data_IF_666038549780
#
_entry.id   IF_666038549780
#
_cell.length_a   1.000
_cell.length_b   1.000
_cell.length_c   1.000
_cell.angle_alpha   90.00
_cell.angle_beta   90.00
_cell.angle_gamma   90.00
#
_symmetry.space_group_name_H-M   'P 1'
#
loop_
_entity.id
_entity.type
_entity.pdbx_description
1 polymer ?
#
# COMPACT_ATOMS: atom_id res chain seq x y z
N UNK A 1 -6.91 -3.87 -37.67
CA UNK A 1 -6.83 -2.82 -36.41
C UNK A 1 -7.47 -3.39 -35.29
N UNK A 2 -6.48 -3.16 -34.51
CA UNK A 2 -6.61 -3.57 -33.01
C UNK A 2 -7.68 -2.59 -32.56
N UNK A 3 -9.44 -3.21 -32.36
CA UNK A 3 -10.13 -2.40 -32.07
C UNK A 3 -9.54 -1.82 -30.28
N UNK A 4 -9.20 -1.03 -30.25
CA UNK A 4 -8.98 -0.12 -28.92
C UNK A 4 -9.83 -0.34 -27.90
N UNK A 5 -9.59 -0.84 -26.72
CA UNK A 5 -10.62 -0.91 -25.90
C UNK A 5 -11.38 0.03 -25.55
N UNK A 6 -12.47 0.32 -25.68
CA UNK A 6 -13.48 1.53 -25.16
C UNK A 6 -13.10 2.09 -23.84
N UNK A 7 -12.48 1.56 -22.96
CA UNK A 7 -12.31 1.59 -21.73
C UNK A 7 -10.85 2.15 -21.22
N UNK A 8 -10.16 1.79 -22.23
CA UNK A 8 -8.18 1.72 -22.23
C UNK A 8 -7.75 2.61 -21.28
N UNK A 9 -8.51 4.09 -21.44
CA UNK A 9 -7.74 5.41 -21.03
C UNK A 9 -8.45 5.54 -19.62
N UNK A 10 -9.35 4.99 -19.17
CA UNK A 10 -10.04 4.57 -17.90
C UNK A 10 -9.31 3.03 -16.83
N UNK A 11 -9.05 2.74 -18.03
CA UNK A 11 -8.06 1.24 -17.32
C UNK A 11 -6.44 1.77 -16.66
N UNK A 12 -5.81 2.64 -18.08
CA UNK A 12 -4.75 3.01 -17.86
C UNK A 12 -4.98 4.34 -16.40
N UNK A 13 -5.60 4.59 -16.31
CA UNK A 13 -5.82 6.09 -15.00
C UNK A 13 -6.28 5.32 -13.57
N UNK A 14 -6.78 4.15 -13.63
CA UNK A 14 -6.87 2.99 -12.28
C UNK A 14 -5.67 2.18 -11.99
N UNK A 15 -4.91 2.05 -13.51
CA UNK A 15 -3.71 1.59 -13.21
C UNK A 15 -2.85 2.47 -11.96
N UNK A 16 -3.40 3.74 -12.63
CA UNK A 16 -1.81 5.18 -11.99
C UNK A 16 -2.58 4.84 -10.54
N UNK A 17 -3.93 4.84 -10.02
CA UNK A 17 -4.16 5.41 -9.52
C UNK A 17 -3.79 4.14 -7.80
N UNK A 18 -3.97 3.30 -8.23
CA UNK A 18 -3.04 2.14 -7.98
C UNK A 18 -2.13 2.16 -7.25
N UNK A 19 -1.07 2.44 -8.05
CA UNK A 19 0.04 2.59 -8.27
C UNK A 19 0.60 3.70 -7.00
N UNK A 20 -0.63 5.06 -7.24
CA UNK A 20 -0.11 6.12 -6.10
C UNK A 20 -0.65 5.64 -5.07
N UNK A 21 -1.34 4.58 -4.84
CA UNK A 21 -1.53 4.27 -3.33
C UNK A 21 -0.89 3.01 -2.60
N UNK A 22 -0.25 2.47 -3.62
CA UNK A 22 1.17 1.70 -3.33
C UNK A 22 2.02 2.43 -3.00
N UNK A 23 2.72 3.37 -3.44
CA UNK A 23 3.52 4.44 -3.16
C UNK A 23 3.29 4.92 -1.85
N UNK A 24 2.14 5.51 -1.34
CA UNK A 24 1.65 6.33 -0.37
C UNK A 24 1.57 5.41 1.05
N UNK A 25 1.39 3.85 0.38
CA UNK A 25 1.16 3.32 1.53
C UNK A 25 2.83 2.73 1.96
N UNK A 26 3.74 3.09 0.41
CA UNK A 26 5.13 2.29 1.18
C UNK A 26 5.99 3.42 1.86
N UNK A 27 5.18 4.70 1.84
CA UNK A 27 5.96 5.77 2.60
C UNK A 27 5.45 5.85 3.82
N UNK A 28 3.85 5.44 4.10
CA UNK A 28 3.19 5.74 5.59
C UNK A 28 3.91 4.30 6.83
N UNK A 29 4.42 3.32 5.71
CA UNK A 29 5.01 2.34 6.66
C UNK A 29 6.36 2.37 6.36
N UNK A 30 7.61 3.06 5.81
CA UNK A 30 8.98 3.47 6.50
C UNK A 30 8.83 4.96 7.44
N UNK A 31 7.68 5.62 7.69
CA UNK A 31 7.16 6.47 8.40
C UNK A 31 6.59 5.87 9.89
N UNK A 32 5.98 5.15 9.63
CA UNK A 32 5.42 4.19 10.85
C UNK A 32 6.49 3.29 11.49
N UNK A 33 7.30 2.87 10.86
CA UNK A 33 8.75 2.06 11.20
C UNK A 33 9.69 2.88 11.86
N UNK A 34 10.10 4.03 11.56
CA UNK A 34 10.95 4.98 11.71
C UNK A 34 10.09 5.41 13.19
N UNK A 35 8.90 5.51 13.31
CA UNK A 35 8.53 6.34 14.55
C UNK A 35 8.33 5.26 15.50
N UNK A 36 8.43 3.84 15.34
CA UNK A 36 8.54 2.52 16.58
C UNK A 36 9.72 2.55 16.94
N UNK A 37 10.70 2.85 15.96
CA UNK A 37 12.21 2.71 16.38
C UNK A 37 12.43 3.66 17.30
N UNK A 38 12.05 5.47 17.11
CA UNK A 38 12.22 6.39 17.85
C UNK A 38 11.26 5.87 19.08
N UNK A 39 10.12 5.51 19.31
CA UNK A 39 9.58 5.12 20.59
C UNK A 39 10.22 3.92 21.60
N UNK A 40 10.85 2.92 20.63
CA UNK A 40 11.59 1.81 21.10
C UNK A 40 12.85 2.21 21.82
N UNK A 41 13.58 3.73 20.92
CA UNK A 41 15.30 4.25 21.62
C UNK A 41 14.68 4.57 22.92
N UNK A 42 13.70 5.87 23.35
CA UNK A 42 13.44 6.45 23.79
C UNK A 42 12.88 6.08 25.07
N UNK A 43 11.85 4.69 24.91
CA UNK A 43 11.59 3.49 26.26
C UNK A 43 12.87 2.84 26.43
N UNK A 44 13.93 2.98 26.09
CA UNK A 44 15.41 1.96 26.45
C UNK A 44 16.26 3.14 27.42
N UNK A 45 16.27 4.58 26.79
CA UNK A 45 16.57 5.36 27.34
C UNK A 45 16.03 5.61 28.69
N UNK A 46 14.67 5.78 28.84
CA UNK A 46 13.95 6.51 30.05
C UNK A 46 14.56 4.77 31.11
N UNK A 47 14.53 3.68 30.23
CA UNK A 47 14.84 2.85 31.34
C UNK A 47 15.80 2.17 31.92
N UNK A 48 16.88 3.12 31.01
CA UNK A 48 18.49 3.13 31.29
C UNK A 48 18.70 4.59 32.74
N UNK A 49 17.89 5.62 32.16
CA UNK A 49 17.84 6.26 33.31
C UNK A 49 17.14 6.06 34.89
N UNK A 50 16.10 5.60 34.54
CA UNK A 50 15.75 4.13 35.85
C UNK A 50 16.64 3.50 36.65
N UNK A 51 17.23 2.85 36.01
CA UNK A 51 18.39 2.02 36.81
C UNK A 51 19.35 2.88 37.35
N UNK A 52 20.02 3.59 36.42
CA UNK A 52 21.06 4.47 37.41
C UNK A 52 20.84 5.67 38.10
N UNK A 53 19.40 5.85 38.29
CA UNK A 53 19.02 6.41 39.30
C UNK A 53 18.89 5.57 40.81
N UNK A 54 18.06 4.21 40.25
CA UNK A 54 18.35 3.44 41.42
C UNK A 54 19.63 2.64 42.50
N UNK A 55 20.46 3.14 41.08
CA UNK A 55 22.15 2.40 41.71
C UNK A 55 22.67 3.62 41.84
N UNK A 56 22.36 4.84 41.50
CA UNK A 56 22.80 6.05 42.19
C UNK A 56 21.96 6.54 44.05
N UNK A 57 20.97 5.99 44.15
CA UNK A 57 20.50 5.71 45.37
C UNK A 57 20.65 5.16 46.80
N UNK A 58 21.25 3.82 45.90
CA UNK A 58 22.23 2.85 46.56
C UNK A 58 23.36 2.90 47.24
N UNK A 59 24.19 4.13 46.23
CA UNK A 59 25.35 4.19 46.89
C UNK A 59 25.16 5.83 47.34
N UNK A 60 24.23 6.40 47.68
CA UNK A 60 23.87 7.68 48.15
C UNK A 60 24.25 8.73 47.22
N UNK A 61 23.09 9.76 47.42
CA UNK A 61 22.67 10.68 45.89
C UNK A 61 22.55 11.93 46.70
N UNK A 62 22.95 12.91 45.87
CA UNK A 62 22.44 14.25 46.79
C UNK A 62 20.99 15.16 46.27
N UNK A 63 20.12 15.47 47.39
CA UNK A 63 18.81 16.17 46.83
C UNK A 63 18.35 16.27 45.07
N UNK A 64 19.51 17.45 45.29
CA UNK A 64 19.31 18.15 44.22
C UNK A 64 19.62 17.50 42.53
N UNK A 65 20.76 16.44 42.83
CA UNK A 65 20.66 15.29 41.37
C UNK A 65 19.72 14.34 41.58
N UNK A 66 19.08 13.74 42.32
CA UNK A 66 17.36 13.56 42.34
C UNK A 66 16.64 14.24 41.76
N UNK A 67 16.57 15.51 41.90
CA UNK A 67 15.55 16.63 41.67
C UNK A 67 15.71 16.90 40.10
N UNK A 68 17.18 16.80 39.96
CA UNK A 68 17.81 16.72 37.98
C UNK A 68 17.26 15.62 37.58
N UNK A 69 17.56 13.98 37.96
CA UNK A 69 17.01 13.26 37.63
C UNK A 69 15.35 12.93 37.30
N UNK A 70 14.54 13.62 38.35
CA UNK A 70 13.12 13.68 38.42
C UNK A 70 12.57 14.44 36.96
N UNK A 71 13.30 15.70 37.04
CA UNK A 71 12.89 16.60 36.09
C UNK A 71 12.88 16.08 34.68
N UNK A 72 14.15 15.48 34.26
CA UNK A 72 14.80 14.97 33.07
C UNK A 72 13.89 13.80 32.88
N UNK A 73 13.56 12.49 33.89
CA UNK A 73 12.26 11.76 33.59
C UNK A 73 11.14 11.70 33.20
N UNK A 74 10.62 13.17 33.80
CA UNK A 74 9.08 13.38 33.62
C UNK A 74 9.46 13.77 32.00
N UNK A 75 10.42 14.76 31.39
CA UNK A 75 10.37 15.36 30.55
C UNK A 75 10.20 14.41 29.38
N UNK A 76 11.61 12.82 29.57
CA UNK A 76 11.53 12.12 28.79
C UNK A 76 9.94 10.90 28.67
N UNK A 77 9.16 11.16 29.34
CA UNK A 77 8.05 10.85 29.65
C UNK A 77 6.82 10.87 28.74
N UNK A 78 7.12 12.87 28.93
CA UNK A 78 6.08 13.64 28.34
C UNK A 78 6.64 13.35 26.48
N UNK A 79 7.72 13.89 26.09
CA UNK A 79 8.07 13.09 25.03
C UNK A 79 7.57 11.51 24.30
N UNK A 80 7.88 10.93 25.07
CA UNK A 80 7.39 9.28 24.71
C UNK A 80 6.11 9.34 24.26
N UNK A 81 5.11 9.80 25.44
CA UNK A 81 3.69 9.72 25.37
C UNK A 81 3.53 10.70 24.16
N UNK A 82 3.92 11.99 23.53
CA UNK A 82 3.81 12.36 22.43
C UNK A 82 4.06 11.53 20.95
N UNK A 83 5.21 10.54 21.30
CA UNK A 83 5.50 10.25 20.00
C UNK A 83 4.86 8.93 19.94
N UNK A 84 4.02 8.01 20.85
CA UNK A 84 3.68 7.26 21.15
C UNK A 84 2.15 7.15 20.66
N UNK A 85 1.36 8.66 20.60
CA UNK A 85 0.18 9.57 19.72
C UNK A 85 0.13 9.79 18.73
N UNK A 86 1.80 9.91 18.09
CA UNK A 86 2.09 10.07 16.63
C UNK A 86 2.32 9.03 16.00
N UNK A 87 2.75 7.82 16.46
CA UNK A 87 2.68 6.47 15.68
C UNK A 87 1.79 5.48 15.99
N UNK A 88 0.28 6.27 16.51
CA UNK A 88 -1.05 5.78 16.52
C UNK A 88 -1.99 6.22 15.20
N UNK A 89 -0.93 7.77 15.10
CA UNK A 89 -1.87 8.52 14.03
C UNK A 89 -1.31 8.14 12.51
N UNK A 90 0.00 7.82 12.75
CA UNK A 90 0.73 6.93 11.36
C UNK A 90 0.12 5.42 11.44
N UNK A 91 0.05 5.01 12.15
CA UNK A 91 -0.85 3.29 12.36
C UNK A 91 -2.36 3.67 11.65
N UNK A 92 -3.14 4.57 11.98
CA UNK A 92 -4.29 4.68 11.26
C UNK A 92 -4.30 4.76 9.93
N UNK A 93 -3.16 5.46 9.58
CA UNK A 93 -2.83 6.26 8.13
C UNK A 93 -2.51 5.30 7.25
N UNK A 94 -1.29 4.53 7.66
CA UNK A 94 -1.28 3.21 6.86
C UNK A 94 -2.33 1.93 6.43
N UNK A 95 -3.76 2.05 7.47
CA UNK A 95 -4.61 1.08 8.19
C UNK A 95 -5.42 2.02 6.24
N UNK A 96 -5.77 3.01 6.53
CA UNK A 96 -6.35 3.74 5.71
C UNK A 96 -5.61 4.02 4.06
N UNK A 97 -4.35 3.84 4.28
CA UNK A 97 -3.89 3.34 2.71
C UNK A 97 -3.79 2.11 2.18
N UNK A 98 -3.73 1.10 2.91
CA UNK A 98 -4.19 -0.76 2.55
C UNK A 98 -5.73 -0.67 2.29
N UNK A 99 -6.55 0.09 2.79
CA UNK A 99 -7.95 0.16 2.48
C UNK A 99 -7.79 0.81 0.71
N UNK A 100 -7.65 2.28 0.91
CA UNK A 100 -7.35 3.05 -0.55
C UNK A 100 -6.77 1.71 -1.80
N UNK A 101 -5.72 1.71 -1.46
CA UNK A 101 -4.97 0.44 -2.28
C UNK A 101 -5.81 -0.73 -2.62
N UNK A 102 -6.35 -1.55 -1.75
CA UNK A 102 -7.40 -2.70 -1.76
C UNK A 102 -8.62 -2.18 -2.61
N UNK A 103 -9.01 -1.12 -2.97
CA UNK A 103 -10.52 -0.70 -3.53
C UNK A 103 -9.99 -0.01 -4.64
N UNK A 104 -8.87 0.36 -4.76
CA UNK A 104 -8.03 0.87 -6.07
C UNK A 104 -7.78 -0.55 -7.08
N UNK A 105 -7.05 -1.60 -6.32
CA UNK A 105 -6.88 -2.76 -7.21
C UNK A 105 -8.32 -3.26 -7.60
N UNK A 106 -9.33 -3.68 -6.66
CA UNK A 106 -10.72 -4.40 -6.50
C UNK A 106 -10.84 -3.44 -8.08
N UNK A 107 -11.10 -1.66 -8.26
CA UNK A 107 -12.08 -1.24 -9.24
C UNK A 107 -11.40 -1.33 -11.04
N UNK A 108 -9.81 -1.39 -10.64
CA UNK A 108 -8.57 -2.34 -11.88
C UNK A 108 -9.33 -3.38 -12.25
N UNK A 109 -9.35 -4.28 -11.47
CA UNK A 109 -9.37 -5.68 -11.80
C UNK A 109 -10.74 -6.34 -12.33
N UNK A 110 -12.04 -5.08 -12.16
CA UNK A 110 -13.17 -5.21 -12.26
C UNK A 110 -13.23 -4.74 -14.01
N UNK A 111 -12.27 -3.74 -14.46
CA UNK A 111 -11.95 -3.29 -15.65
C UNK A 111 -11.42 -4.28 -16.77
N UNK A 112 -10.08 -4.91 -15.93
CA UNK A 112 -9.39 -5.92 -16.33
C UNK A 112 -10.39 -6.97 -17.14
N UNK A 113 -11.14 -7.83 -16.09
CA UNK A 113 -11.98 -8.51 -16.46
C UNK A 113 -13.08 -8.35 -17.80
N UNK A 114 -13.21 -6.95 -17.40
CA UNK A 114 -14.25 -6.36 -18.80
C UNK A 114 -13.36 -6.46 -19.66
N UNK A 115 -12.43 -6.04 -19.94
CA UNK A 115 -11.75 -6.55 -20.94
C UNK A 115 -11.26 -7.24 -22.10
N UNK A 116 -10.80 -8.50 -21.03
CA UNK A 116 -10.40 -9.80 -21.18
C UNK A 116 -11.74 -10.26 -22.04
N UNK A 117 -13.27 -10.29 -21.05
CA UNK A 117 -14.16 -10.85 -21.86
C UNK A 117 -14.55 -9.96 -23.12
N UNK A 118 -14.55 -8.72 -23.59
CA UNK A 118 -14.61 -7.95 -24.89
C UNK A 118 -13.63 -8.94 -25.65
N UNK A 119 -12.25 -8.93 -25.39
CA UNK A 119 -11.88 -9.36 -26.14
C UNK A 119 -11.54 -10.79 -26.28
N UNK A 120 -12.04 -11.45 -25.86
CA UNK A 120 -12.59 -12.88 -26.06
C UNK A 120 -13.73 -12.83 -27.34
N UNK A 121 -15.03 -12.47 -26.52
CA UNK A 121 -16.29 -12.01 -27.51
C UNK A 121 -15.80 -11.70 -28.94
N UNK A 122 -14.95 -10.65 -29.10
CA UNK A 122 -14.34 -10.02 -30.42
C UNK A 122 -13.79 -11.08 -31.43
N UNK A 123 -12.70 -11.99 -30.43
CA UNK A 123 -11.95 -13.23 -31.13
C UNK A 123 -13.22 -14.43 -31.88
N UNK A 124 -14.01 -14.40 -30.88
CA UNK A 124 -15.07 -15.52 -31.10
C UNK A 124 -15.75 -15.02 -32.81
N UNK A 125 -16.35 -13.83 -32.67
CA UNK A 125 -16.59 -13.55 -33.75
C UNK A 125 -16.26 -13.39 -34.79
N UNK A 126 -14.57 -12.87 -34.67
CA UNK A 126 -13.71 -13.16 -36.00
C UNK A 126 -13.71 -14.13 -36.50
N UNK A 127 -13.48 -15.20 -35.83
CA UNK A 127 -13.13 -16.67 -35.58
C UNK A 127 -14.45 -16.96 -36.59
N UNK A 128 -15.63 -16.73 -36.58
CA UNK A 128 -17.06 -17.16 -36.76
C UNK A 128 -17.12 -16.37 -38.46
N UNK A 129 -16.59 -15.16 -39.03
CA UNK A 129 -16.03 -14.68 -39.65
C UNK A 129 -15.62 -14.95 -40.83
N UNK A 130 -14.21 -15.42 -40.43
CA UNK A 130 -13.37 -16.74 -41.26
C UNK A 130 -13.55 -17.72 -41.49
N UNK A 131 -14.42 -18.43 -40.60
CA UNK A 131 -15.30 -19.93 -41.12
C UNK A 131 -15.59 -19.39 -42.09
N UNK A 132 -16.81 -18.31 -42.31
CA UNK A 132 -18.02 -18.29 -43.22
C UNK A 132 -17.54 -18.06 -44.43
N UNK A 133 -16.25 -16.98 -44.05
CA UNK A 133 -15.59 -16.63 -45.60
C UNK A 133 -14.81 -17.92 -46.69
N UNK A 134 -14.08 -18.77 -45.24
CA UNK A 134 -13.83 -20.07 -45.97
C UNK A 134 -14.73 -20.74 -46.24
N UNK A 135 -15.79 -20.97 -45.69
CA UNK A 135 -16.92 -21.85 -46.44
C UNK A 135 -17.25 -21.56 -48.03
N UNK A 136 -17.46 -20.57 -48.10
CA UNK A 136 -17.86 -19.39 -49.19
C UNK A 136 -17.17 -19.45 -50.21
N UNK A 137 -15.59 -19.39 -49.94
CA UNK A 137 -14.63 -19.76 -51.20
C UNK A 137 -14.47 -21.29 -51.34
N UNK A 138 -14.50 -22.17 -50.66
CA UNK A 138 -14.97 -23.75 -50.79
C UNK A 138 -15.96 -24.10 -51.61
N UNK A 139 -17.15 -23.59 -51.47
CA UNK A 139 -18.26 -23.38 -52.33
C UNK A 139 -18.02 -22.85 -53.44
N UNK A 140 -17.37 -21.72 -53.92
CA UNK A 140 -16.82 -21.21 -55.18
C UNK A 140 -15.92 -21.97 -55.89
N UNK A 141 -15.01 -22.29 -55.13
CA UNK A 141 -13.85 -23.35 -55.64
C UNK A 141 -14.39 -24.70 -56.21
N UNK A 142 -15.56 -25.50 -55.27
CA UNK A 142 -16.12 -26.83 -55.72
C UNK A 142 -16.93 -26.28 -57.18
N UNK A 143 -17.81 -25.56 -56.78
CA UNK A 143 -18.78 -25.48 -58.41
C UNK A 143 -18.03 -25.28 -59.49
N UNK A 144 -16.48 -24.68 -59.61
CA UNK A 144 -15.62 -24.78 -60.98
C UNK A 144 -15.28 -25.84 -61.06
N UNK A 145 -14.72 -26.97 -60.26
CA UNK A 145 -14.58 -28.10 -60.94
C UNK A 145 -15.84 -29.68 -61.25
N UNK A 146 -16.35 -29.14 -61.52
CA UNK A 146 -17.27 -29.56 -62.86
C UNK A 146 -17.39 -29.17 -64.09
#
# INVERSE_FOLDING_TARGET
MADNFKLQTVLNHRQRLENLAQQKLAESLRSETAMQHQVASQRATLNKMHQELTQRQQTGISVQDLQLFRLSINRHRKNLQKLIEQAEELHREVKNNRQLLSEAAQEKKLLENLKEKKEAEQKHQDNRRESAILDDIALRLGKHSL
#
